data_IF_625794779778
#
_entry.id   IF_625794779778
#
_cell.length_a   1.000
_cell.length_b   1.000
_cell.length_c   1.000
_cell.angle_alpha   90.00
_cell.angle_beta   90.00
_cell.angle_gamma   90.00
#
_symmetry.space_group_name_H-M   'P 1'
#
loop_
_entity.id
_entity.type
_entity.pdbx_description
1 polymer ?
#
# COMPACT_ATOMS: atom_id res chain seq x y z
N UNK A 1 -4.38 58.74 0.37
CA UNK A 1 -4.38 59.87 -0.02
C UNK A 1 -6.20 60.10 -0.26
N UNK A 2 -6.84 61.33 0.15
CA UNK A 2 -8.20 61.43 0.05
C UNK A 2 -9.12 62.32 0.56
N UNK A 3 -8.37 63.56 1.16
CA UNK A 3 -8.85 64.78 1.36
C UNK A 3 -10.01 64.97 0.89
N UNK A 4 -11.16 65.10 1.38
CA UNK A 4 -12.13 65.64 0.40
C UNK A 4 -12.80 66.62 0.82
N UNK A 5 -13.22 67.75 0.56
CA UNK A 5 -13.50 69.09 0.38
C UNK A 5 -14.34 69.71 1.28
N UNK A 6 -13.93 70.52 2.53
CA UNK A 6 -14.70 71.37 2.73
C UNK A 6 -15.48 72.34 1.43
N UNK A 7 -16.57 72.77 2.02
CA UNK A 7 -17.67 73.85 1.38
C UNK A 7 -18.95 74.26 1.67
N UNK A 8 -19.28 74.94 2.36
CA UNK A 8 -20.70 75.37 2.97
C UNK A 8 -20.64 76.22 3.52
N UNK A 9 -20.46 77.87 3.29
CA UNK A 9 -20.55 79.02 3.87
C UNK A 9 -21.92 79.71 3.57
N UNK A 10 -22.38 80.39 3.78
CA UNK A 10 -23.57 81.29 3.56
C UNK A 10 -25.17 81.17 3.82
N UNK A 11 -25.70 81.21 4.71
CA UNK A 11 -26.60 82.51 5.21
C UNK A 11 -26.70 83.13 6.13
N UNK A 12 -26.56 83.96 6.64
CA UNK A 12 -26.87 84.93 7.30
C UNK A 12 -28.20 85.76 7.60
N UNK A 13 -29.18 84.87 8.06
CA UNK A 13 -30.68 85.50 7.91
C UNK A 13 -30.48 86.50 9.68
N UNK A 14 -30.65 87.64 9.20
CA UNK A 14 -30.60 89.03 10.14
C UNK A 14 -32.00 88.92 11.10
N UNK A 15 -32.20 87.83 12.29
CA UNK A 15 -33.62 88.48 12.71
C UNK A 15 -33.74 89.19 14.10
N UNK A 16 -33.92 90.43 13.84
CA UNK A 16 -34.34 91.50 14.72
C UNK A 16 -36.19 91.04 15.48
N UNK A 17 -35.88 90.14 16.39
CA UNK A 17 -37.02 89.48 17.09
C UNK A 17 -37.28 90.28 18.52
N UNK A 18 -37.89 91.23 18.95
CA UNK A 18 -38.34 91.51 20.10
C UNK A 18 -38.89 90.13 21.25
N UNK A 19 -38.27 90.05 22.12
CA UNK A 19 -38.56 88.77 22.98
C UNK A 19 -39.75 89.14 23.51
N UNK A 20 -40.50 89.00 22.87
CA UNK A 20 -42.21 88.48 23.64
C UNK A 20 -42.11 87.53 24.86
N UNK A 21 -42.08 87.53 26.34
CA UNK A 21 -41.94 86.96 27.37
C UNK A 21 -42.74 85.59 27.04
N UNK A 22 -42.26 84.51 27.03
CA UNK A 22 -42.84 83.11 26.90
C UNK A 22 -44.09 83.14 27.71
N UNK A 23 -45.43 82.77 27.39
CA UNK A 23 -46.55 82.29 28.17
C UNK A 23 -46.21 81.01 28.54
N UNK A 24 -46.82 81.05 29.63
CA UNK A 24 -46.97 79.54 30.80
C UNK A 24 -47.10 78.65 29.43
N UNK A 25 -48.35 78.66 28.90
CA UNK A 25 -48.90 77.87 27.89
C UNK A 25 -47.89 77.36 26.88
N UNK A 26 -46.77 77.63 26.53
CA UNK A 26 -45.53 78.04 25.97
C UNK A 26 -44.61 77.01 26.60
N UNK A 27 -44.15 76.79 27.83
CA UNK A 27 -43.27 75.92 28.36
C UNK A 27 -43.75 74.98 29.20
N UNK A 28 -45.06 74.81 29.18
CA UNK A 28 -45.93 73.43 29.41
C UNK A 28 -45.75 72.47 28.07
N UNK A 29 -45.97 73.28 27.10
CA UNK A 29 -45.58 72.17 25.54
C UNK A 29 -44.07 71.98 25.11
N UNK A 30 -43.43 73.27 25.56
CA UNK A 30 -41.83 72.50 25.76
C UNK A 30 -41.44 71.75 26.41
N UNK A 31 -42.07 71.38 27.70
CA UNK A 31 -42.19 70.25 28.70
C UNK A 31 -42.12 69.19 28.10
N UNK A 32 -43.74 69.28 27.71
CA UNK A 32 -44.51 67.64 27.01
C UNK A 32 -43.65 67.30 25.96
N UNK A 33 -42.97 67.78 25.14
CA UNK A 33 -42.29 67.88 24.19
C UNK A 33 -41.05 67.46 24.58
N UNK A 34 -40.37 67.76 25.72
CA UNK A 34 -39.33 67.26 26.22
C UNK A 34 -39.28 65.70 26.54
N UNK A 35 -40.27 65.76 27.79
CA UNK A 35 -40.81 64.11 28.12
C UNK A 35 -41.02 63.23 27.20
N UNK A 36 -41.45 63.61 26.08
CA UNK A 36 -42.34 62.81 25.13
C UNK A 36 -40.96 61.77 24.29
N UNK A 37 -40.28 62.78 24.30
CA UNK A 37 -38.81 62.89 23.67
C UNK A 37 -37.98 61.64 24.39
N UNK A 38 -38.04 62.04 25.84
CA UNK A 38 -36.97 61.20 26.86
C UNK A 38 -37.70 59.82 26.65
N UNK A 39 -38.87 59.77 26.87
CA UNK A 39 -39.47 58.37 26.61
C UNK A 39 -39.83 58.01 25.46
N UNK A 40 -39.59 58.08 24.81
CA UNK A 40 -39.19 57.19 23.71
C UNK A 40 -37.80 57.11 23.13
N UNK A 41 -36.62 57.66 23.39
CA UNK A 41 -35.28 57.36 23.63
C UNK A 41 -35.30 56.42 24.61
N UNK A 42 -36.03 56.22 25.64
CA UNK A 42 -35.71 55.10 26.61
C UNK A 42 -36.54 53.92 25.99
N UNK A 43 -36.99 53.91 25.43
CA UNK A 43 -37.95 53.07 24.41
C UNK A 43 -37.21 52.36 23.21
N UNK A 44 -36.13 53.53 22.69
CA UNK A 44 -35.81 53.04 21.81
C UNK A 44 -34.36 52.28 21.92
N UNK A 45 -33.35 52.87 23.38
CA UNK A 45 -32.85 52.06 23.82
C UNK A 45 -32.83 50.38 24.39
N UNK A 46 -34.14 50.24 24.53
CA UNK A 46 -34.33 48.80 25.63
C UNK A 46 -34.87 48.12 23.98
N UNK A 47 -35.61 48.61 23.23
CA UNK A 47 -35.50 47.49 21.72
C UNK A 47 -34.59 46.93 21.55
N UNK A 48 -33.06 48.18 21.02
CA UNK A 48 -32.04 47.62 20.44
C UNK A 48 -30.95 46.94 21.54
N UNK A 49 -31.23 47.04 22.63
CA UNK A 49 -30.74 45.71 24.03
C UNK A 49 -31.01 44.69 23.57
N UNK A 50 -32.64 44.70 23.69
CA UNK A 50 -33.27 43.22 23.21
C UNK A 50 -33.06 42.53 22.16
N UNK A 51 -32.90 43.65 20.82
CA UNK A 51 -33.15 42.94 19.42
C UNK A 51 -31.02 42.74 19.38
N UNK A 52 -30.15 43.08 20.36
CA UNK A 52 -28.71 42.44 20.31
C UNK A 52 -28.71 41.11 20.84
N UNK A 53 -29.52 41.22 22.10
CA UNK A 53 -29.59 40.06 22.90
C UNK A 53 -29.90 38.59 22.00
N UNK A 54 -31.28 38.90 21.33
CA UNK A 54 -32.21 37.97 20.47
C UNK A 54 -30.88 37.81 19.45
N UNK A 55 -30.21 38.13 18.75
CA UNK A 55 -29.51 38.07 17.44
C UNK A 55 -28.28 37.06 18.29
N UNK A 56 -27.55 37.56 19.57
CA UNK A 56 -26.55 36.55 19.73
C UNK A 56 -27.34 35.50 20.61
N UNK A 57 -28.76 34.90 20.78
CA UNK A 57 -29.25 33.91 21.26
C UNK A 57 -29.45 33.44 19.83
N UNK A 58 -29.93 33.89 18.85
CA UNK A 58 -29.93 32.98 17.79
C UNK A 58 -28.26 32.22 16.80
N UNK A 59 -27.62 33.33 17.05
CA UNK A 59 -26.21 32.90 16.61
C UNK A 59 -25.87 31.37 17.22
N UNK A 60 -26.02 31.48 18.65
CA UNK A 60 -25.69 30.43 19.87
C UNK A 60 -26.41 29.52 19.12
N UNK A 61 -27.48 29.21 19.25
CA UNK A 61 -28.29 28.24 18.75
C UNK A 61 -27.95 27.41 16.94
N UNK A 62 -27.59 28.78 15.78
CA UNK A 62 -27.01 28.44 15.16
C UNK A 62 -25.58 27.16 15.32
N UNK A 63 -24.69 28.04 15.68
CA UNK A 63 -23.68 27.67 16.36
C UNK A 63 -23.47 26.27 16.90
N UNK A 64 -24.68 26.10 17.47
CA UNK A 64 -24.95 24.96 18.41
C UNK A 64 -25.10 23.69 17.60
N UNK A 65 -26.29 23.98 16.72
CA UNK A 65 -26.58 23.26 15.52
C UNK A 65 -25.51 23.09 14.55
N UNK A 66 -24.83 23.94 14.24
CA UNK A 66 -23.47 23.58 13.02
C UNK A 66 -22.59 22.52 14.02
N UNK A 67 -22.46 22.90 15.30
CA UNK A 67 -21.70 21.86 15.84
C UNK A 67 -21.72 20.58 16.07
N UNK A 68 -23.13 20.10 16.26
CA UNK A 68 -24.08 18.90 16.61
C UNK A 68 -24.58 17.97 14.79
N UNK A 69 -24.08 19.17 14.01
CA UNK A 69 -24.06 18.15 12.72
C UNK A 69 -22.98 17.42 12.10
N UNK A 70 -21.37 18.62 12.29
CA UNK A 70 -20.13 18.58 12.45
C UNK A 70 -19.73 17.00 13.24
N UNK A 71 -20.16 16.77 13.89
CA UNK A 71 -19.84 15.85 15.39
C UNK A 71 -20.92 14.15 15.02
N UNK A 72 -21.76 14.50 13.98
CA UNK A 72 -21.98 13.45 13.28
C UNK A 72 -21.63 12.95 12.34
N UNK A 73 -21.61 13.79 11.26
CA UNK A 73 -20.37 13.62 10.12
C UNK A 73 -19.19 12.89 10.73
N UNK A 74 -18.48 13.40 11.69
CA UNK A 74 -17.15 12.23 12.35
C UNK A 74 -17.59 11.45 12.70
N UNK A 75 -18.89 11.35 13.61
CA UNK A 75 -19.36 9.72 13.78
C UNK A 75 -19.52 8.68 12.97
N UNK A 76 -20.23 8.96 11.63
CA UNK A 76 -20.40 8.44 10.48
C UNK A 76 -19.03 8.01 10.01
N UNK A 77 -18.04 9.17 9.78
CA UNK A 77 -16.62 8.89 8.74
C UNK A 77 -15.93 7.87 9.88
N UNK A 78 -15.81 8.06 11.16
CA UNK A 78 -14.96 7.31 12.53
C UNK A 78 -15.51 5.72 12.11
N UNK A 79 -16.68 5.38 11.68
CA UNK A 79 -17.78 3.91 12.23
C UNK A 79 -17.16 3.48 10.20
N UNK A 80 -17.42 4.06 9.15
CA UNK A 80 -17.11 3.90 7.71
C UNK A 80 -15.89 2.86 7.61
N UNK A 81 -14.76 3.88 8.05
CA UNK A 81 -13.36 3.88 8.33
C UNK A 81 -13.05 2.23 9.22
N UNK A 82 -13.91 2.61 10.58
CA UNK A 82 -13.59 0.90 10.91
C UNK A 82 -14.30 -0.31 10.48
N UNK A 83 -15.51 -0.40 9.58
CA UNK A 83 -15.98 -1.00 9.13
C UNK A 83 -15.04 -1.83 7.81
N UNK A 84 -13.89 -0.47 7.34
CA UNK A 84 -12.73 -1.19 6.28
C UNK A 84 -11.75 -1.27 6.54
N UNK A 85 -11.57 -0.97 8.49
CA UNK A 85 -10.30 -2.03 9.03
C UNK A 85 -11.13 -3.36 9.02
N UNK A 86 -11.71 -3.48 9.54
CA UNK A 86 -12.41 -4.85 9.72
C UNK A 86 -12.09 -6.00 8.42
N UNK A 87 -13.40 -5.12 7.44
CA UNK A 87 -13.58 -6.17 6.21
C UNK A 87 -11.75 -6.47 5.86
N UNK A 88 -10.92 -5.45 5.57
CA UNK A 88 -9.51 -5.86 5.57
C UNK A 88 -8.73 -7.10 6.50
N UNK A 89 -9.19 -7.01 7.50
CA UNK A 89 -8.69 -8.03 8.78
C UNK A 89 -9.27 -9.26 8.05
N UNK A 90 -10.41 -9.44 8.09
CA UNK A 90 -10.97 -10.54 7.45
C UNK A 90 -10.76 -11.21 6.26
N UNK A 91 -10.22 -10.22 5.67
CA UNK A 91 -10.01 -11.02 3.99
C UNK A 91 -8.70 -11.45 4.11
N UNK A 92 -7.94 -10.81 5.51
CA UNK A 92 -6.51 -11.02 5.59
C UNK A 92 -6.51 -12.49 6.20
N UNK A 93 -7.10 -12.52 7.12
CA UNK A 93 -7.32 -14.29 7.62
C UNK A 93 -7.79 -15.06 6.75
N UNK A 94 -8.97 -14.19 6.33
CA UNK A 94 -9.61 -15.73 4.76
C UNK A 94 -7.99 -16.09 4.04
N UNK A 95 -6.92 -15.39 3.73
CA UNK A 95 -5.69 -15.68 2.56
C UNK A 95 -5.44 -16.13 3.16
N UNK A 96 -5.09 -16.45 5.03
CA UNK A 96 -3.86 -17.02 6.09
C UNK A 96 -4.60 -18.24 6.05
N UNK A 97 -6.03 -18.23 6.47
CA UNK A 97 -6.69 -19.85 6.49
C UNK A 97 -6.37 -20.61 5.18
N UNK A 98 -6.42 -20.05 3.70
CA UNK A 98 -6.47 -20.70 2.54
C UNK A 98 -4.88 -21.24 2.34
N UNK A 99 -3.99 -20.31 3.20
CA UNK A 99 -2.64 -20.58 2.75
C UNK A 99 -1.67 -21.87 3.79
N UNK A 100 -2.68 -22.10 5.35
CA UNK A 100 -1.78 -23.40 6.00
C UNK A 100 -2.84 -24.19 5.59
N UNK A 101 -4.51 -24.17 4.92
CA UNK A 101 -5.19 -25.70 4.67
C UNK A 101 -4.06 -25.92 3.22
N UNK A 102 -3.22 -25.23 2.37
CA UNK A 102 -2.60 -25.21 1.55
C UNK A 102 -1.25 -26.11 1.67
N UNK A 103 -0.84 -25.60 2.89
CA UNK A 103 0.11 -26.50 3.40
C UNK A 103 0.28 -27.53 3.96
N UNK A 104 -0.73 -27.99 4.51
CA UNK A 104 -1.13 -29.07 5.36
C UNK A 104 -1.44 -30.32 4.12
N UNK A 105 -2.22 -29.88 3.14
CA UNK A 105 -2.49 -30.98 1.85
C UNK A 105 -1.27 -31.22 1.28
N UNK A 106 0.15 -30.01 1.40
CA UNK A 106 1.35 -30.44 0.77
C UNK A 106 2.20 -31.11 1.55
N UNK A 107 2.31 -31.16 2.66
CA UNK A 107 2.86 -31.83 3.77
C UNK A 107 2.12 -33.23 3.85
N UNK A 108 0.62 -33.64 3.36
CA UNK A 108 0.20 -34.64 3.56
C UNK A 108 0.55 -35.14 2.50
N UNK A 109 0.67 -34.86 1.10
CA UNK A 109 1.02 -35.42 -0.33
C UNK A 109 2.85 -36.01 0.24
N UNK A 110 3.20 -35.03 0.62
CA UNK A 110 5.21 -35.32 1.07
C UNK A 110 5.05 -36.50 1.86
N UNK A 111 4.32 -36.80 2.63
CA UNK A 111 4.05 -37.96 3.57
C UNK A 111 3.63 -38.78 2.66
N UNK A 112 2.48 -38.93 1.77
CA UNK A 112 2.41 -40.17 0.62
C UNK A 112 3.45 -40.21 0.02
N UNK A 113 3.96 -39.32 -0.79
CA UNK A 113 5.28 -39.73 -1.44
C UNK A 113 6.22 -40.73 -0.72
N UNK A 114 6.80 -40.01 0.30
CA UNK A 114 8.15 -40.73 1.44
C UNK A 114 7.66 -42.02 1.72
N UNK A 115 6.28 -42.66 2.15
CA UNK A 115 5.46 -43.69 2.03
C UNK A 115 5.87 -44.55 0.90
N UNK A 116 5.30 -44.23 -0.16
CA UNK A 116 5.09 -44.82 -1.11
C UNK A 116 6.85 -45.24 -1.72
N UNK A 117 8.28 -44.30 -1.43
CA UNK A 117 9.22 -44.67 -1.68
C UNK A 117 9.80 -45.48 -0.92
N UNK A 118 9.57 -45.48 0.64
CA UNK A 118 10.24 -46.29 1.45
C UNK A 118 9.50 -47.81 1.45
N UNK A 119 8.63 -47.97 0.86
CA UNK A 119 7.67 -48.99 -0.02
C UNK A 119 8.56 -49.64 -1.14
N UNK A 120 8.79 -48.84 -1.50
CA UNK A 120 9.77 -49.21 -3.26
C UNK A 120 11.43 -50.07 -2.67
N UNK A 121 11.87 -49.01 -1.62
CA UNK A 121 12.99 -49.25 -0.97
C UNK A 121 12.93 -50.78 -0.16
N UNK A 122 12.27 -50.80 0.24
CA UNK A 122 11.65 -52.31 0.77
C UNK A 122 11.56 -53.35 -0.03
N UNK A 123 10.94 -53.07 -0.78
CA UNK A 123 10.62 -54.47 -2.40
C UNK A 123 12.38 -54.53 -2.61
N UNK A 124 12.71 -53.18 -3.27
CA UNK A 124 13.64 -53.90 -3.99
C UNK A 124 15.36 -54.38 -3.10
N UNK A 125 15.00 -53.80 -1.69
CA UNK A 125 15.83 -54.05 -0.71
C UNK A 125 15.68 -55.90 -0.36
N UNK A 126 14.33 -55.87 -0.72
CA UNK A 126 14.05 -57.59 0.10
C UNK A 126 14.57 -58.38 -1.31
N UNK A 127 14.15 -57.83 -2.73
CA UNK A 127 14.58 -58.51 -4.45
C UNK A 127 16.58 -58.84 -4.04
N UNK A 128 17.17 -57.59 -3.54
CA UNK A 128 18.45 -58.45 -3.39
C UNK A 128 19.18 -59.34 -2.36
N UNK A 129 18.27 -59.31 -1.32
CA UNK A 129 18.41 -60.11 -0.51
C UNK A 129 18.41 -61.31 -0.92
N UNK A 130 17.09 -61.68 -1.73
CA UNK A 130 17.07 -63.09 -2.70
C UNK A 130 17.95 -63.49 -3.37
N UNK A 131 18.19 -62.39 -3.84
CA UNK A 131 19.12 -62.99 -4.85
C UNK A 131 20.57 -63.11 -4.94
N UNK A 132 21.30 -62.73 -3.68
CA UNK A 132 22.49 -62.84 -2.57
C UNK A 132 22.06 -64.32 -2.09
N UNK A 133 21.26 -64.17 -1.38
CA UNK A 133 20.84 -65.80 -0.64
C UNK A 133 20.88 -66.91 -1.86
N UNK A 134 20.30 -66.76 -3.03
CA UNK A 134 20.52 -67.46 -4.40
C UNK A 134 21.67 -67.86 -4.87
N UNK A 135 22.57 -66.94 -4.79
CA UNK A 135 24.10 -66.79 -5.36
C UNK A 135 24.86 -67.44 -4.65
N UNK A 136 24.53 -67.04 -3.18
CA UNK A 136 25.95 -67.50 -2.44
C UNK A 136 25.48 -68.42 -1.36
N UNK A 137 24.22 -69.04 -1.21
CA UNK A 137 23.35 -69.87 -0.25
C UNK A 137 23.98 -71.40 -0.52
N UNK A 138 24.19 -71.70 -1.70
CA UNK A 138 25.07 -72.96 -2.25
C UNK A 138 26.39 -73.20 -1.46
N UNK A 139 27.18 -71.92 -1.90
CA UNK A 139 28.47 -71.50 -1.36
C UNK A 139 28.76 -71.30 -0.01
N UNK A 140 27.32 -70.88 0.88
CA UNK A 140 27.83 -71.19 2.38
C UNK A 140 27.14 -71.99 3.04
N UNK A 141 26.05 -72.90 1.95
CA UNK A 141 26.14 -74.48 2.87
C UNK A 141 27.15 -75.28 2.49
N UNK A 142 28.43 -75.49 1.87
CA UNK A 142 29.47 -75.91 1.97
C UNK A 142 30.12 -75.88 2.61
N UNK A 143 30.60 -74.34 3.16
CA UNK A 143 31.47 -74.45 4.13
C UNK A 143 30.40 -74.32 5.69
N UNK A 144 29.45 -74.34 5.65
CA UNK A 144 29.07 -74.73 6.77
C UNK A 144 29.37 -76.23 7.29
N UNK A 145 29.11 -77.56 6.40
CA UNK A 145 28.97 -78.85 6.28
C UNK A 145 30.65 -79.20 6.83
N UNK A 146 31.48 -78.55 6.03
CA UNK A 146 33.13 -78.67 6.72
C UNK A 146 33.50 -78.40 8.21
N UNK A 147 32.98 -77.20 8.57
CA UNK A 147 33.06 -77.03 9.98
C UNK A 147 31.94 -77.56 10.78
N UNK A 148 32.12 -78.91 11.23
CA UNK A 148 31.52 -79.43 12.40
C UNK A 148 32.74 -79.94 13.40
N UNK A 149 34.19 -79.08 13.42
CA UNK A 149 35.63 -79.30 14.37
C UNK A 149 34.68 -77.95 15.33
N UNK A 150 34.55 -78.05 16.42
CA UNK A 150 35.00 -77.27 17.60
C UNK A 150 35.33 -76.25 17.86
N UNK A 151 35.05 -74.63 17.69
CA UNK A 151 35.52 -74.02 17.64
C UNK A 151 34.40 -73.23 18.65
N UNK A 152 34.77 -73.36 19.80
CA UNK A 152 34.63 -72.53 21.12
C UNK A 152 34.44 -70.75 20.82
N UNK A 153 33.72 -70.16 19.72
CA UNK A 153 33.33 -68.87 19.76
C UNK A 153 32.98 -68.05 21.14
N UNK A 154 34.59 -67.66 21.82
CA UNK A 154 33.85 -67.09 23.37
C UNK A 154 33.51 -65.84 22.86
N UNK A 155 31.84 -65.66 23.87
CA UNK A 155 30.95 -64.87 23.53
C UNK A 155 31.34 -62.80 23.25
N UNK A 156 31.02 -62.91 22.15
CA UNK A 156 30.58 -61.73 21.70
C UNK A 156 28.92 -61.62 22.68
N UNK A 157 29.28 -60.52 23.72
CA UNK A 157 27.87 -60.14 24.22
C UNK A 157 27.06 -58.88 23.17
N UNK A 158 26.17 -59.89 22.74
CA UNK A 158 24.93 -58.80 22.13
C UNK A 158 24.40 -57.76 23.01
N UNK A 159 25.39 -56.70 23.02
CA UNK A 159 24.74 -55.51 23.53
C UNK A 159 23.99 -54.93 22.79
N UNK A 160 22.39 -55.30 23.42
CA UNK A 160 21.51 -54.55 23.40
C UNK A 160 21.33 -53.03 23.36
N UNK A 161 22.08 -52.75 22.18
CA UNK A 161 22.20 -51.13 21.93
C UNK A 161 20.64 -50.29 22.12
N UNK A 162 20.36 -50.64 23.85
CA UNK A 162 18.62 -49.38 23.52
C UNK A 162 18.97 -48.53 22.92
N UNK A 163 18.04 -48.05 22.32
CA UNK A 163 18.29 -46.41 21.13
C UNK A 163 17.93 -45.79 22.13
N UNK A 164 19.16 -45.25 22.57
CA UNK A 164 19.83 -43.80 23.33
C UNK A 164 19.03 -42.61 22.73
N UNK A 165 17.57 -42.20 22.24
CA UNK A 165 16.70 -41.29 21.82
C UNK A 165 17.11 -39.71 23.00
N UNK A 166 17.48 -40.36 24.05
CA UNK A 166 18.56 -39.37 24.62
C UNK A 166 19.87 -38.76 24.32
N UNK A 167 20.69 -39.35 23.74
CA UNK A 167 21.72 -38.41 22.81
C UNK A 167 21.35 -37.62 21.99
N UNK A 168 19.93 -37.09 20.92
CA UNK A 168 19.30 -36.50 20.26
C UNK A 168 19.19 -35.51 21.09
N UNK A 169 18.30 -35.88 22.81
CA UNK A 169 17.39 -35.06 23.27
C UNK A 169 18.80 -33.73 24.16
N UNK A 170 19.86 -34.12 24.28
CA UNK A 170 21.23 -33.58 25.34
C UNK A 170 21.82 -32.94 24.04
N UNK A 171 21.35 -33.09 22.65
CA UNK A 171 21.99 -32.40 21.93
C UNK A 171 21.29 -31.10 21.50
N UNK A 172 19.89 -31.59 21.85
CA UNK A 172 18.82 -30.14 21.67
C UNK A 172 18.62 -29.09 22.77
N UNK A 173 19.12 -29.72 23.69
CA UNK A 173 19.11 -28.92 25.06
C UNK A 173 20.08 -28.09 25.21
N UNK A 174 21.47 -28.73 24.79
CA UNK A 174 22.69 -28.15 24.05
C UNK A 174 22.58 -27.24 23.30
N UNK A 175 22.07 -27.29 22.14
CA UNK A 175 22.29 -26.50 21.16
C UNK A 175 20.90 -25.31 21.05
N UNK A 176 19.88 -25.73 21.73
CA UNK A 176 18.87 -24.54 21.91
C UNK A 176 19.21 -23.48 22.65
N UNK A 177 19.84 -23.10 23.64
CA UNK A 177 20.61 -21.42 23.76
C UNK A 177 21.99 -20.94 22.57
N UNK A 178 22.17 -21.94 21.79
CA UNK A 178 23.01 -21.23 21.17
C UNK A 178 22.05 -20.47 19.84
N UNK A 179 21.46 -18.80 20.58
CA UNK A 179 20.80 -18.25 19.78
C UNK A 179 22.29 -16.93 19.41
N UNK A 180 22.47 -17.25 18.13
CA UNK A 180 23.08 -16.44 17.57
C UNK A 180 23.02 -15.07 17.23
N UNK A 181 22.90 -14.41 18.57
CA UNK A 181 22.55 -13.19 18.17
C UNK A 181 23.96 -12.48 17.62
N UNK A 182 25.32 -12.88 17.36
CA UNK A 182 26.14 -12.38 16.85
C UNK A 182 26.08 -12.67 15.25
N UNK A 183 25.90 -11.65 14.73
CA UNK A 183 25.66 -11.41 13.24
C UNK A 183 26.92 -11.13 13.33
N UNK A 184 27.79 -12.25 12.10
CA UNK A 184 29.24 -12.09 11.87
C UNK A 184 29.55 -10.90 10.92
N UNK A 185 30.12 -9.97 11.64
CA UNK A 185 30.54 -8.73 10.27
C UNK A 185 31.12 -9.30 9.09
N UNK A 186 29.95 -9.52 7.84
CA UNK A 186 30.78 -9.63 6.34
C UNK A 186 32.05 -8.99 6.24
N UNK A 187 33.07 -9.18 6.12
CA UNK A 187 34.21 -8.58 5.65
C UNK A 187 33.72 -7.59 4.83
N UNK A 188 34.36 -6.51 4.52
CA UNK A 188 34.11 -5.94 3.00
C UNK A 188 34.20 -6.85 2.01
N UNK A 189 33.37 -6.60 1.15
CA UNK A 189 32.77 -7.42 -0.23
C UNK A 189 34.02 -7.79 -1.10
N UNK A 190 34.66 -9.02 -1.15
CA UNK A 190 35.39 -9.36 -2.50
C UNK A 190 34.79 -9.15 -3.54
N UNK A 191 35.53 -8.03 -4.52
CA UNK A 191 34.76 -7.71 -5.53
C UNK A 191 35.13 -9.06 -6.31
N UNK A 192 34.49 -9.61 -7.22
CA UNK A 192 34.94 -10.44 -8.11
C UNK A 192 34.78 -10.11 -9.57
N UNK A 193 35.74 -9.38 -10.05
CA UNK A 193 35.95 -8.38 -11.16
C UNK A 193 35.35 -9.04 -12.36
N UNK A 194 35.42 -10.91 -12.21
CA UNK A 194 35.29 -11.11 -13.61
C UNK A 194 34.73 -13.09 -13.44
N UNK A 195 33.61 -12.78 -13.01
CA UNK A 195 32.66 -13.81 -13.09
C UNK A 195 31.41 -13.79 -14.05
N UNK A 196 32.28 -14.98 -15.30
CA UNK A 196 31.61 -14.56 -16.70
C UNK A 196 29.56 -15.37 -15.91
N UNK A 197 28.51 -14.37 -16.70
CA UNK A 197 28.01 -14.60 -16.24
C UNK A 197 27.05 -15.90 -16.55
N UNK A 198 26.98 -17.04 -15.08
CA UNK A 198 26.49 -18.38 -15.54
C UNK A 198 25.26 -17.97 -15.75
N UNK A 199 25.44 -18.66 -17.26
CA UNK A 199 23.73 -18.65 -18.23
C UNK A 199 23.19 -19.92 -17.37
N UNK A 200 21.93 -19.23 -16.31
CA UNK A 200 21.16 -20.75 -15.77
C UNK A 200 19.85 -20.46 -17.03
N UNK A 201 20.09 -22.06 -17.13
CA UNK A 201 19.02 -22.16 -18.34
C UNK A 201 17.36 -21.51 -17.55
N UNK A 202 17.01 -20.79 -18.66
CA UNK A 202 15.84 -20.56 -18.65
C UNK A 202 14.55 -21.32 -18.41
N UNK A 203 14.00 -20.91 -16.69
CA UNK A 203 12.87 -21.26 -15.93
C UNK A 203 11.70 -21.53 -16.76
N UNK A 204 11.82 -22.64 -17.84
CA UNK A 204 10.16 -22.86 -18.19
C UNK A 204 9.08 -22.71 -17.09
N UNK A 205 7.88 -21.51 -17.26
CA UNK A 205 6.92 -21.58 -16.52
C UNK A 205 5.77 -22.44 -17.44
N UNK A 206 5.45 -23.20 -16.41
CA UNK A 206 4.65 -24.04 -16.88
C UNK A 206 3.00 -23.47 -17.14
N UNK A 207 2.84 -23.24 -18.54
CA UNK A 207 1.60 -22.29 -18.88
C UNK A 207 0.20 -23.21 -18.43
N UNK A 208 -0.47 -22.41 -17.44
CA UNK A 208 -1.59 -23.14 -16.85
C UNK A 208 -2.76 -21.96 -17.20
N UNK A 209 -3.61 -23.16 -18.87
CA UNK A 209 -4.43 -22.26 -19.28
C UNK A 209 -6.44 -22.74 -18.44
N UNK A 210 -6.93 -21.78 -18.62
CA UNK A 210 -8.39 -21.78 -18.45
C UNK A 210 -8.50 -21.99 -17.07
N UNK A 211 -9.58 -20.87 -16.41
CA UNK A 211 -10.53 -20.56 -15.81
C UNK A 211 -11.57 -19.71 -16.66
N UNK A 212 -12.68 -20.97 -17.11
CA UNK A 212 -13.78 -20.38 -18.13
C UNK A 212 -14.85 -20.13 -16.97
N UNK A 213 -15.76 -18.52 -16.81
CA UNK A 213 -16.64 -18.62 -16.02
C UNK A 213 -17.90 -18.53 -17.16
N UNK A 214 -19.07 -18.95 -16.96
CA UNK A 214 -19.71 -19.11 -18.17
C UNK A 214 -21.26 -20.25 -18.17
N UNK A 215 -22.16 -19.90 -17.51
CA UNK A 215 -22.87 -20.52 -17.19
C UNK A 215 -23.50 -22.02 -18.10
N UNK A 216 -24.00 -22.83 -17.45
CA UNK A 216 -24.70 -23.89 -17.79
C UNK A 216 -25.19 -25.21 -16.55
N UNK A 217 -26.08 -25.42 -16.06
CA UNK A 217 -26.39 -26.95 -15.52
C UNK A 217 -27.30 -27.90 -16.58
N UNK A 218 -26.27 -28.77 -17.23
CA UNK A 218 -26.72 -29.94 -18.41
C UNK A 218 -26.13 -31.40 -17.43
N UNK A 219 -26.63 -32.19 -16.51
CA UNK A 219 -26.26 -33.34 -17.17
C UNK A 219 -25.68 -33.97 -18.05
N UNK A 220 -24.90 -35.00 -18.25
CA UNK A 220 -24.99 -36.11 -18.94
C UNK A 220 -23.55 -36.53 -19.41
N UNK A 221 -23.64 -37.94 -18.85
CA UNK A 221 -22.72 -39.08 -19.34
C UNK A 221 -21.68 -38.99 -20.12
N UNK A 222 -19.72 -40.06 -19.88
CA UNK A 222 -19.52 -40.93 -20.24
C UNK A 222 -19.07 -40.89 -21.70
N UNK A 223 -18.07 -40.77 -22.45
CA UNK A 223 -17.47 -41.51 -23.17
C UNK A 223 -15.90 -41.21 -23.24
N UNK A 224 -15.05 -42.55 -23.24
CA UNK A 224 -13.37 -42.11 -23.53
C UNK A 224 -13.58 -42.28 -25.27
N UNK A 225 -12.65 -41.43 -25.60
CA UNK A 225 -12.02 -41.14 -27.42
C UNK A 225 -10.84 -40.67 -27.05
N UNK A 226 -9.61 -41.66 -27.70
CA UNK A 226 -8.39 -41.22 -28.29
C UNK A 226 -8.45 -40.92 -29.53
N UNK A 227 -8.18 -39.22 -30.28
CA UNK A 227 -8.40 -39.16 -31.42
C UNK A 227 -6.41 -38.34 -31.50
N UNK A 228 -5.82 -39.34 -32.29
CA UNK A 228 -4.41 -38.71 -32.29
C UNK A 228 -4.86 -38.15 -33.80
N UNK A 229 -4.41 -36.51 -33.89
CA UNK A 229 -4.50 -35.61 -35.01
C UNK A 229 -3.07 -35.29 -35.32
N UNK A 230 -2.26 -35.51 -35.96
CA UNK A 230 -1.39 -34.84 -36.90
C UNK A 230 -1.57 -33.79 -37.65
N UNK A 231 -1.93 -32.39 -36.92
CA UNK A 231 -2.26 -31.58 -38.23
C UNK A 231 -1.22 -30.44 -38.06
N UNK A 232 -0.41 -29.99 -38.83
CA UNK A 232 0.46 -28.61 -39.26
C UNK A 232 1.49 -27.51 -38.62
N UNK A 233 2.53 -27.56 -38.55
CA UNK A 233 3.30 -26.56 -38.05
C UNK A 233 3.49 -25.09 -38.74
N UNK A 234 2.60 -24.17 -38.94
CA UNK A 234 2.31 -23.31 -39.58
C UNK A 234 2.49 -21.79 -38.40
N UNK A 235 4.17 -21.56 -38.36
CA UNK A 235 3.98 -20.27 -37.53
C UNK A 235 3.38 -19.24 -38.10
N UNK A 236 2.47 -19.08 -37.65
CA UNK A 236 1.82 -17.17 -37.70
C UNK A 236 2.07 -16.99 -36.83
N UNK A 237 2.97 -16.16 -36.39
CA UNK A 237 3.41 -14.89 -35.01
C UNK A 237 2.27 -14.13 -35.80
N UNK A 238 1.58 -13.73 -34.51
CA UNK A 238 0.96 -13.06 -34.33
C UNK A 238 1.59 -11.82 -33.60
N UNK A 239 1.59 -11.09 -34.84
CA UNK A 239 1.83 -9.44 -34.78
C UNK A 239 1.24 -9.06 -33.16
N UNK A 240 1.99 -9.20 -31.88
CA UNK A 240 1.46 -8.16 -31.25
C UNK A 240 1.58 -7.07 -31.26
N UNK A 241 0.69 -6.23 -32.24
CA UNK A 241 0.51 -4.75 -31.68
C UNK A 241 1.16 -4.42 -30.45
N UNK A 242 2.41 -3.32 -29.92
CA UNK A 242 2.67 -3.51 -28.63
C UNK A 242 1.10 -2.67 -28.03
N UNK A 243 1.08 -3.45 -27.45
CA UNK A 243 -1.07 -3.88 -26.69
C UNK A 243 -0.38 -2.27 -25.03
N UNK A 244 -1.01 -1.56 -25.52
CA UNK A 244 -0.60 -0.05 -24.48
C UNK A 244 -0.64 -0.89 -23.23
N UNK A 245 0.29 -0.86 -22.16
CA UNK A 245 0.62 -1.94 -20.87
C UNK A 245 -0.76 -1.18 -20.57
N UNK A 246 -1.55 -2.06 -20.01
CA UNK A 246 -2.96 -1.90 -19.17
C UNK A 246 -3.04 -1.04 -18.02
N UNK A 247 -3.43 0.22 -17.74
CA UNK A 247 -3.10 1.26 -16.41
C UNK A 247 -3.15 0.19 -15.42
N UNK A 248 -3.78 -1.37 -15.03
CA UNK A 248 -3.71 -1.89 -13.78
C UNK A 248 -2.41 -2.59 -13.84
N UNK A 249 -1.57 -2.56 -14.93
CA UNK A 249 -0.09 -2.77 -15.02
C UNK A 249 0.49 -1.45 -14.97
N UNK A 250 0.62 -0.89 -15.08
CA UNK A 250 1.26 0.54 -14.80
C UNK A 250 0.98 0.65 -13.13
N UNK A 251 -0.59 1.04 -12.75
CA UNK A 251 -0.08 1.13 -10.97
C UNK A 251 0.44 0.22 -10.51
N UNK A 252 0.05 -1.21 -10.81
CA UNK A 252 0.58 -2.55 -10.04
C UNK A 252 2.51 -2.49 -10.09
N UNK A 253 3.00 -1.88 -11.09
CA UNK A 253 4.41 -1.71 -10.91
C UNK A 253 4.98 -0.36 -10.27
N UNK A 254 4.52 0.49 -10.59
CA UNK A 254 4.42 2.14 -9.46
C UNK A 254 4.27 1.70 -7.90
N UNK A 255 3.03 0.69 -7.14
CA UNK A 255 3.36 0.31 -5.76
C UNK A 255 3.98 -0.02 -6.04
N UNK A 256 4.63 -1.35 -6.41
CA UNK A 256 6.29 -1.67 -6.32
C UNK A 256 7.01 -0.62 -6.34
N UNK A 257 7.55 -0.32 -7.19
CA UNK A 257 8.74 0.85 -7.06
C UNK A 257 8.18 1.41 -5.51
N UNK A 258 7.18 2.15 -5.02
CA UNK A 258 7.01 3.18 -4.22
C UNK A 258 7.28 1.78 -2.92
N UNK A 259 6.78 0.68 -2.72
CA UNK A 259 7.26 -0.22 -1.67
C UNK A 259 8.83 -0.19 -1.63
N UNK A 260 9.66 -0.40 -2.45
CA UNK A 260 11.53 -0.42 -2.11
C UNK A 260 11.66 1.01 -1.89
N UNK A 261 11.16 1.97 -2.55
CA UNK A 261 11.67 3.22 -2.12
C UNK A 261 11.39 3.78 -1.19
N UNK A 262 10.04 3.48 0.26
CA UNK A 262 9.77 3.85 0.98
C UNK A 262 10.96 3.53 2.12
N UNK A 263 11.66 2.60 2.11
CA UNK A 263 12.40 2.25 3.41
C UNK A 263 14.44 2.61 2.69
N UNK A 264 14.43 3.42 1.90
CA UNK A 264 15.62 4.43 1.62
C UNK A 264 16.22 5.51 2.59
N UNK A 265 16.86 6.16 2.36
CA UNK A 265 17.06 6.82 3.64
C UNK A 265 16.79 8.54 2.61
N UNK A 266 16.93 9.12 2.66
CA UNK A 266 17.17 10.85 2.39
C UNK A 266 17.85 10.98 1.52
N UNK A 267 19.58 10.89 2.12
CA UNK A 267 20.63 10.73 0.90
C UNK A 267 20.59 10.01 -0.32
N UNK A 268 20.25 8.83 -0.33
CA UNK A 268 19.75 7.83 -1.21
C UNK A 268 18.69 7.81 -2.38
N UNK A 269 17.33 8.45 -1.61
CA UNK A 269 16.59 9.35 -2.68
C UNK A 269 16.91 10.59 -3.56
N UNK A 270 18.54 11.23 -2.60
CA UNK A 270 18.64 12.65 -3.69
C UNK A 270 19.38 11.78 -4.67
N UNK A 271 20.57 10.70 -4.06
CA UNK A 271 21.12 10.15 -5.35
C UNK A 271 20.59 9.38 -6.21
N UNK A 272 19.43 9.16 -5.97
CA UNK A 272 18.25 8.67 -7.56
C UNK A 272 17.68 9.90 -8.03
N UNK A 273 17.39 10.61 -7.24
CA UNK A 273 16.65 11.69 -8.21
C UNK A 273 17.66 12.43 -8.88
N UNK A 274 18.90 12.58 -8.47
CA UNK A 274 20.30 13.49 -9.13
C UNK A 274 20.01 11.83 -10.69
N UNK A 275 20.62 11.39 -10.37
CA UNK A 275 20.64 9.66 -11.61
C UNK A 275 19.43 10.02 -12.56
N UNK A 276 18.51 10.13 -12.42
CA UNK A 276 17.17 10.09 -12.66
C UNK A 276 16.40 11.51 -13.18
N UNK A 277 17.23 12.65 -12.95
CA UNK A 277 16.66 14.11 -13.43
C UNK A 277 15.56 14.27 -12.86
N UNK A 278 15.58 14.11 -11.69
CA UNK A 278 14.58 14.55 -10.84
C UNK A 278 14.38 15.25 -9.67
N UNK A 279 13.70 16.40 -9.94
CA UNK A 279 13.72 17.59 -8.50
C UNK A 279 13.15 16.93 -7.07
N UNK A 280 14.34 16.73 -6.19
CA UNK A 280 13.71 16.79 -4.78
C UNK A 280 13.36 17.29 -3.96
N UNK A 281 11.89 17.05 -3.78
CA UNK A 281 10.93 18.14 -3.34
C UNK A 281 10.63 17.83 -1.68
N UNK A 282 11.73 16.77 -0.93
CA UNK A 282 11.15 16.06 0.35
C UNK A 282 11.05 14.76 0.19
N UNK A 283 11.38 14.07 1.13
CA UNK A 283 11.30 12.54 0.89
C UNK A 283 9.90 11.81 0.61
N UNK A 284 8.82 12.35 0.70
CA UNK A 284 7.57 11.95 0.49
C UNK A 284 7.41 12.00 -1.13
N UNK A 285 7.68 13.30 -1.56
CA UNK A 285 7.05 13.94 -2.99
C UNK A 285 8.85 12.90 -4.40
N UNK A 286 9.85 13.01 -3.51
CA UNK A 286 10.76 11.93 -4.33
C UNK A 286 9.88 10.82 -4.40
N UNK A 287 9.69 9.81 -3.65
CA UNK A 287 9.14 8.90 -3.59
C UNK A 287 7.95 8.53 -4.80
N UNK A 288 7.45 9.33 -4.69
CA UNK A 288 6.15 9.35 -5.57
C UNK A 288 6.69 9.83 -7.09
N UNK A 289 7.74 10.83 -7.45
CA UNK A 289 8.33 11.24 -8.61
C UNK A 289 9.13 9.99 -9.50
N UNK A 290 10.19 9.88 -8.66
CA UNK A 290 11.06 8.51 -8.84
C UNK A 290 10.07 7.70 -9.33
N UNK A 291 9.15 7.14 -8.39
CA UNK A 291 7.93 6.07 -8.82
C UNK A 291 7.34 6.31 -10.01
N UNK A 292 6.64 7.27 -10.76
CA UNK A 292 6.47 7.85 -11.82
C UNK A 292 7.47 7.78 -12.56
N UNK A 293 8.28 8.27 -12.84
CA UNK A 293 9.27 8.44 -13.53
C UNK A 293 9.50 6.87 -14.12
N UNK A 294 10.16 6.01 -12.96
CA UNK A 294 10.72 4.76 -13.61
C UNK A 294 9.24 3.91 -14.52
N UNK A 295 8.06 4.68 -14.09
CA UNK A 295 6.64 3.99 -14.80
C UNK A 295 6.45 4.32 -16.06
N UNK A 296 6.85 6.02 -16.12
CA UNK A 296 6.94 6.35 -17.64
C UNK A 296 8.41 5.47 -18.44
N UNK A 297 9.45 5.36 -17.93
CA UNK A 297 10.75 4.38 -18.63
C UNK A 297 10.40 3.14 -18.52
N UNK A 298 9.99 2.56 -17.67
CA UNK A 298 9.60 0.80 -18.08
C UNK A 298 8.36 1.15 -19.32
N UNK A 299 7.24 1.55 -19.30
CA UNK A 299 5.79 1.66 -20.11
C UNK A 299 5.93 2.06 -21.56
N UNK A 300 7.49 3.03 -21.82
CA UNK A 300 7.12 3.74 -23.02
C UNK A 300 6.81 4.69 -23.44
N UNK A 301 6.08 5.31 -22.22
CA UNK A 301 4.88 6.21 -22.27
C UNK A 301 5.99 7.74 -22.50
N UNK A 302 7.18 7.88 -22.18
CA UNK A 302 8.52 8.62 -22.07
C UNK A 302 8.57 8.87 -23.80
N UNK A 303 7.65 8.53 -25.01
CA UNK A 303 8.69 8.92 -26.09
C UNK A 303 9.37 9.97 -25.94
N UNK A 304 10.59 9.21 -26.46
CA UNK A 304 11.89 10.31 -26.61
C UNK A 304 11.41 11.37 -27.70
N UNK A 305 10.70 12.69 -27.24
CA UNK A 305 10.77 13.89 -27.77
C UNK A 305 12.35 14.10 -28.01
N UNK A 306 12.66 13.89 -29.15
CA UNK A 306 14.43 14.31 -29.15
C UNK A 306 14.50 15.49 -28.96
N UNK A 307 14.65 15.98 -27.55
CA UNK A 307 15.01 17.23 -26.95
C UNK A 307 16.43 17.69 -27.94
N UNK A 308 16.55 17.66 -29.20
CA UNK A 308 17.92 17.80 -29.64
C UNK A 308 17.83 18.44 -31.08
N UNK A 309 16.82 18.97 -31.03
CA UNK A 309 16.62 20.37 -31.82
C UNK A 309 15.91 21.68 -31.60
N UNK A 310 16.84 22.40 -31.50
CA UNK A 310 16.56 23.85 -31.30
C UNK A 310 16.04 24.59 -30.61
N UNK A 311 16.63 25.23 -29.48
CA UNK A 311 16.67 26.63 -28.89
C UNK A 311 18.23 26.82 -28.99
N UNK A 312 18.01 27.05 -30.47
CA UNK A 312 19.17 28.44 -30.69
C UNK A 312 17.99 29.54 -30.64
N UNK A 313 18.81 30.71 -30.68
CA UNK A 313 18.17 32.21 -31.02
C UNK A 313 16.76 32.77 -31.25
N UNK A 314 15.92 32.96 -30.34
CA UNK A 314 16.01 34.38 -30.62
C UNK A 314 15.27 34.95 -29.58
N UNK A 315 16.34 36.15 -29.13
CA UNK A 315 16.10 37.56 -28.66
C UNK A 315 15.52 38.80 -29.12
N UNK A 316 14.38 38.48 -28.82
CA UNK A 316 13.47 39.90 -29.49
C UNK A 316 12.80 40.11 -28.10
N UNK A 317 13.56 40.99 -27.63
CA UNK A 317 13.06 42.88 -27.55
C UNK A 317 11.53 42.70 -27.82
N UNK A 318 10.51 42.96 -26.63
CA UNK A 318 9.17 43.60 -26.72
C UNK A 318 9.64 44.32 -25.35
N UNK A 319 10.16 45.61 -24.95
CA UNK A 319 9.47 46.32 -24.52
C UNK A 319 8.50 47.07 -24.75
N UNK A 320 7.29 47.44 -23.85
CA UNK A 320 6.35 48.04 -24.10
C UNK A 320 5.09 47.51 -22.68
N UNK A 321 5.54 48.71 -21.39
CA UNK A 321 4.10 49.52 -21.26
C UNK A 321 2.80 48.57 -20.90
N UNK A 322 3.06 48.91 -19.31
CA UNK A 322 2.34 50.02 -18.57
C UNK A 322 1.03 49.79 -17.56
N UNK A 323 0.97 50.05 -16.52
CA UNK A 323 -0.34 50.62 -16.26
C UNK A 323 -1.44 49.32 -15.90
N UNK A 324 -1.60 48.54 -15.12
CA UNK A 324 -2.87 49.17 -14.32
C UNK A 324 -3.50 48.43 -12.85
N UNK A 325 -3.21 49.03 -11.81
CA UNK A 325 -3.86 49.11 -10.40
C UNK A 325 -4.93 48.68 -10.73
N UNK A 326 -5.73 47.72 -9.60
CA UNK A 326 -7.02 47.68 -9.07
C UNK A 326 -7.20 46.85 -8.19
N UNK A 327 -7.16 47.99 -6.75
CA UNK A 327 -7.33 47.46 -5.66
C UNK A 327 -9.43 47.19 -5.35
N UNK A 328 -9.57 46.68 -4.09
CA UNK A 328 -11.23 46.95 -3.74
C UNK A 328 -11.99 45.64 -4.38
N UNK A 329 -13.14 45.11 -3.80
CA UNK A 329 -13.41 45.21 -2.72
C UNK A 329 -14.58 44.21 -2.39
N UNK A 330 -14.75 43.50 -1.88
CA UNK A 330 -16.72 43.03 -1.00
C UNK A 330 -16.44 41.75 -0.46
#
# INVERSE_FOLDING_TARGET
>A
MGFSCWSGWETGESMSGVRSAPTVKTVLDIVGRMVGRIEEVVRGTTIEELNKSLASVLEFVQCEKARKAEEERLKREAEEEEERKAAAKRACEKKERRRATKLQKEAERDTEMNKRMELQLAIKTNDFFYRMEANLGPTLELVQRKVKKQVTCTGMHSSEHEGSDSATEEIRTRTGPLTINEKRKRGPEFVFDDNPPMLTPDKRTTRRTKVMIGATPVRLTRAKGKVKTKVSPYLAKPNRSLEKPSNVTKLRYRNRVMEDLRGLDAQELQSICKTEGVVYNGKIDAVFDIASHKTRVAFGELEPVDLSSDTELDEEESANVDDEEHAEEE
#
